data_IF_784522405215
#
_entry.id   IF_784522405215
#
_cell.length_a   1.000
_cell.length_b   1.000
_cell.length_c   1.000
_cell.angle_alpha   90.00
_cell.angle_beta   90.00
_cell.angle_gamma   90.00
#
_symmetry.space_group_name_H-M   'P 1'
#
loop_
_entity.id
_entity.type
_entity.pdbx_description
1 polymer ?
#
# COMPACT_ATOMS: atom_id res chain seq x y z
N UNK A 1 12.48 32.58 -7.00
CA UNK A 1 13.43 31.88 -5.72
C UNK A 1 12.46 30.95 -5.40
N UNK A 2 12.98 29.71 -5.45
CA UNK A 2 12.14 28.51 -4.47
C UNK A 2 11.75 28.53 -3.65
N UNK A 3 13.09 29.32 -2.68
CA UNK A 3 13.30 29.58 -1.04
C UNK A 3 12.68 29.98 -0.33
N UNK A 4 11.51 31.33 -0.83
CA UNK A 4 10.52 31.72 -0.67
C UNK A 4 9.31 30.62 -0.36
N UNK A 5 9.15 29.91 -0.74
CA UNK A 5 8.12 29.33 -0.45
C UNK A 5 8.39 27.81 0.24
N UNK A 6 9.47 27.78 1.00
CA UNK A 6 10.27 26.85 1.87
C UNK A 6 10.06 26.90 3.41
N UNK A 7 8.99 26.80 3.78
CA UNK A 7 8.74 27.08 5.06
C UNK A 7 9.85 26.82 6.40
N UNK A 8 10.02 27.16 7.11
CA UNK A 8 10.65 27.00 8.07
C UNK A 8 9.92 25.68 9.11
N UNK A 9 10.94 24.42 9.61
CA UNK A 9 10.11 23.52 10.13
C UNK A 9 10.01 23.51 11.40
N UNK A 10 10.89 24.63 12.05
CA UNK A 10 10.51 24.93 13.56
C UNK A 10 9.24 25.88 13.54
N UNK A 11 8.44 26.65 12.51
CA UNK A 11 7.26 27.27 12.29
C UNK A 11 5.94 26.45 12.24
N UNK A 12 6.12 25.08 12.14
CA UNK A 12 5.24 24.02 11.31
C UNK A 12 3.89 23.95 12.75
N UNK A 13 2.99 24.05 12.52
CA UNK A 13 2.17 23.82 13.59
C UNK A 13 1.79 22.60 13.89
N UNK A 14 1.85 21.87 12.69
CA UNK A 14 1.80 19.91 13.21
C UNK A 14 3.08 19.47 12.53
N UNK A 15 3.56 18.34 12.97
CA UNK A 15 4.62 17.43 12.94
C UNK A 15 4.12 16.02 12.70
N UNK A 16 4.06 15.60 11.84
CA UNK A 16 3.89 13.89 11.47
C UNK A 16 5.23 12.94 11.30
N UNK A 17 5.73 12.70 12.32
CA UNK A 17 6.66 11.46 12.23
C UNK A 17 6.11 10.14 11.57
N UNK A 18 6.16 9.47 10.89
CA UNK A 18 5.88 8.16 10.04
C UNK A 18 7.25 7.23 10.40
N UNK A 19 6.58 6.15 10.98
CA UNK A 19 7.27 5.19 11.55
C UNK A 19 7.85 4.15 9.81
N UNK A 20 9.13 3.53 10.28
CA UNK A 20 9.44 2.82 9.46
C UNK A 20 8.39 1.86 8.65
N UNK A 21 7.96 1.15 9.66
CA UNK A 21 7.11 0.48 8.92
C UNK A 21 6.00 0.55 8.76
N UNK A 22 5.30 1.61 9.04
CA UNK A 22 4.24 2.50 8.44
C UNK A 22 4.49 3.02 6.88
N UNK A 23 5.50 3.33 7.01
CA UNK A 23 6.19 3.85 5.96
C UNK A 23 6.53 3.02 4.48
N UNK A 24 6.56 1.32 5.14
CA UNK A 24 6.48 0.20 3.97
C UNK A 24 5.43 0.34 3.56
N UNK A 25 4.33 0.14 4.82
CA UNK A 25 3.07 -0.02 4.71
C UNK A 25 2.38 0.38 3.49
N UNK A 26 2.58 2.05 3.77
CA UNK A 26 2.57 3.03 2.37
C UNK A 26 3.00 2.85 1.54
N UNK A 27 3.72 2.68 1.22
CA UNK A 27 4.51 2.10 0.03
C UNK A 27 4.08 1.38 -0.99
N UNK A 28 3.26 0.07 -0.29
CA UNK A 28 2.59 -1.08 -0.97
C UNK A 28 0.85 -0.38 -0.98
N UNK A 29 0.12 0.62 -0.08
CA UNK A 29 -0.88 0.39 0.02
C UNK A 29 -1.72 1.73 -0.69
N UNK A 30 -0.55 3.03 -0.68
CA UNK A 30 -1.07 4.12 -1.15
C UNK A 30 -1.12 3.92 -3.05
N UNK A 31 -0.28 3.71 -3.42
CA UNK A 31 -0.70 3.65 -4.82
C UNK A 31 -2.24 2.36 -5.39
N UNK A 32 -2.83 1.45 -4.73
CA UNK A 32 -3.76 0.91 -4.45
C UNK A 32 -4.87 1.44 -4.10
N UNK A 33 -4.95 2.46 -3.38
CA UNK A 33 -6.05 3.71 -3.00
C UNK A 33 -7.04 4.06 -3.97
N UNK A 34 -8.04 3.92 -4.09
CA UNK A 34 -9.13 4.23 -4.92
C UNK A 34 -9.15 5.49 -4.86
N UNK A 35 -8.92 6.33 -6.04
CA UNK A 35 -9.60 7.86 -7.08
C UNK A 35 -10.04 7.99 -7.65
N UNK A 36 -10.42 9.37 -7.54
CA UNK A 36 -11.43 9.56 -7.93
C UNK A 36 -10.96 10.50 -9.47
N UNK A 37 -9.59 11.56 -9.43
CA UNK A 37 -9.13 11.92 -10.76
C UNK A 37 -7.67 11.12 -10.65
N UNK A 38 -7.58 10.64 -11.49
CA UNK A 38 -6.07 10.36 -12.07
C UNK A 38 -5.14 10.87 -12.51
N UNK A 39 -5.73 12.41 -12.36
CA UNK A 39 -4.64 13.49 -12.07
C UNK A 39 -4.01 13.59 -11.23
N UNK A 40 -5.03 14.11 -9.66
CA UNK A 40 -4.62 14.51 -8.57
C UNK A 40 -4.74 13.52 -7.82
N UNK A 41 -5.38 12.06 -7.74
CA UNK A 41 -4.79 11.42 -6.97
C UNK A 41 -5.33 11.39 -5.90
N UNK A 42 -6.09 12.30 -5.46
CA UNK A 42 -6.53 13.00 -4.08
C UNK A 42 -7.02 12.03 -3.11
N UNK A 43 -6.65 11.92 -1.58
CA UNK A 43 -6.23 11.91 -0.53
C UNK A 43 -6.80 12.76 0.33
N UNK A 44 -7.26 12.26 1.55
CA UNK A 44 -7.55 13.28 2.95
C UNK A 44 -6.31 12.30 4.08
N UNK A 45 -5.77 13.48 4.19
CA UNK A 45 -4.65 12.81 5.47
C UNK A 45 -6.00 13.81 7.03
N UNK A 46 -6.24 12.86 7.74
CA UNK A 46 -6.81 12.94 9.26
C UNK A 46 -6.00 12.71 10.25
N UNK A 47 -5.43 13.60 10.64
CA UNK A 47 -4.70 13.91 12.03
C UNK A 47 -4.87 14.16 12.97
N UNK A 48 -6.25 14.15 13.63
CA UNK A 48 -6.84 14.40 14.75
C UNK A 48 -6.87 12.62 15.62
N UNK A 49 -5.41 13.24 16.60
CA UNK A 49 -5.47 11.98 17.47
C UNK A 49 -4.94 10.28 16.40
N UNK A 50 -5.44 10.00 15.47
CA UNK A 50 -4.32 8.90 14.82
C UNK A 50 -4.19 9.12 13.46
N UNK A 51 -3.42 8.93 13.16
CA UNK A 51 -2.84 8.92 11.62
C UNK A 51 -3.60 8.45 10.54
N UNK A 52 -4.40 9.28 10.35
CA UNK A 52 -5.66 8.07 8.87
C UNK A 52 -4.95 8.86 7.46
N UNK A 53 -5.26 7.98 6.92
CA UNK A 53 -5.23 8.69 5.12
C UNK A 53 -6.12 7.72 4.30
N UNK A 54 -7.04 8.82 4.19
CA UNK A 54 -8.44 8.31 3.19
C UNK A 54 -8.27 8.44 1.67
N UNK A 55 -9.05 7.28 0.74
CA UNK A 55 -9.15 7.75 -0.77
C UNK A 55 -10.52 7.28 -0.75
N UNK A 56 -11.16 7.37 -2.00
CA UNK A 56 -12.21 7.13 -2.44
C UNK A 56 -12.01 7.53 -4.50
N UNK A 57 -13.25 6.17 -4.72
CA UNK A 57 -13.15 6.89 -6.52
C UNK A 57 -14.28 6.98 -6.51
N UNK A 58 -14.95 8.02 -7.59
CA UNK A 58 -16.36 8.39 -7.97
C UNK A 58 -17.24 7.67 -8.06
N UNK A 59 -16.81 6.05 -8.64
CA UNK A 59 -17.76 4.88 -8.79
C UNK A 59 -18.25 4.43 -7.55
N UNK A 60 -17.61 4.44 -6.49
CA UNK A 60 -17.69 3.66 -4.90
C UNK A 60 -18.22 4.89 -3.77
N UNK A 61 -19.54 3.79 -3.51
CA UNK A 61 -20.20 4.07 -2.36
C UNK A 61 -18.69 5.00 -0.74
N UNK A 62 -18.53 3.86 -1.17
CA UNK A 62 -17.57 3.65 0.23
C UNK A 62 -15.86 4.15 -0.12
N UNK A 63 -15.59 5.19 0.91
CA UNK A 63 -14.01 5.32 0.71
C UNK A 63 -13.21 4.38 1.48
N UNK A 64 -11.80 3.96 1.38
CA UNK A 64 -11.12 3.22 2.12
C UNK A 64 -9.63 4.24 2.73
N UNK A 65 -9.95 3.35 3.96
CA UNK A 65 -9.08 4.49 5.47
C UNK A 65 -7.56 3.31 5.33
N UNK A 66 -6.74 4.00 5.58
CA UNK A 66 -5.09 3.30 6.22
C UNK A 66 -5.19 4.08 7.22
N UNK A 67 -4.98 2.72 8.43
CA UNK A 67 -5.37 3.67 9.54
C UNK A 67 -3.37 3.16 9.70
N UNK A 68 -2.90 4.35 10.34
CA UNK A 68 -1.26 4.18 10.83
C UNK A 68 -0.68 3.80 12.27
N UNK A 69 -0.65 2.75 12.71
CA UNK A 69 -0.40 2.14 14.22
C UNK A 69 1.19 2.41 14.68
N UNK A 70 1.82 3.08 13.91
CA UNK A 70 3.09 3.25 14.67
C UNK A 70 3.51 5.04 14.28
N UNK A 71 2.96 5.40 14.11
CA UNK A 71 3.10 6.66 13.25
C UNK A 71 2.63 7.53 14.27
N UNK A 72 3.10 8.55 14.15
CA UNK A 72 2.42 9.70 15.73
C UNK A 72 2.40 11.48 14.60
N UNK A 73 1.65 12.24 15.20
CA UNK A 73 1.33 13.53 14.80
C UNK A 73 1.95 14.16 16.55
N UNK A 74 3.14 15.54 16.21
CA UNK A 74 3.17 16.18 17.41
C UNK A 74 2.48 17.65 17.00
N UNK A 75 1.92 18.18 17.66
CA UNK A 75 1.17 19.78 17.48
C UNK A 75 -0.12 19.62 17.50
N UNK A 76 -0.91 20.18 16.09
CA UNK A 76 -1.81 20.89 16.53
C UNK A 76 -2.77 19.57 15.58
N UNK A 77 -4.13 19.16 15.99
CA UNK A 77 -4.64 18.02 14.45
C UNK A 77 -5.21 19.01 13.46
N UNK A 78 -4.48 18.11 12.47
CA UNK A 78 -5.15 18.90 11.12
C UNK A 78 -5.70 17.97 10.43
N UNK A 79 -6.79 18.38 9.26
CA UNK A 79 -7.27 17.37 8.53
C UNK A 79 -6.67 18.40 6.52
N UNK A 80 -5.94 17.48 6.21
CA UNK A 80 -5.43 17.90 4.67
C UNK A 80 -5.64 17.13 3.60
N UNK A 81 -5.91 17.61 2.21
CA UNK A 81 -6.00 17.21 1.30
C UNK A 81 -4.91 17.04 0.40
N UNK A 82 -4.15 16.20 -0.23
CA UNK A 82 -2.70 16.58 -1.06
C UNK A 82 -3.49 15.29 -1.98
N UNK A 83 -2.00 14.95 -3.40
CA UNK A 83 -2.01 14.11 -4.22
C UNK A 83 -1.00 13.05 -3.65
N UNK A 84 -1.49 12.00 -3.29
CA UNK A 84 -0.99 10.80 -3.30
C UNK A 84 0.01 10.55 -3.78
N UNK A 85 0.47 11.15 -5.06
CA UNK A 85 2.17 10.54 -5.61
C UNK A 85 2.97 11.30 -5.05
N UNK A 86 2.66 12.44 -4.49
CA UNK A 86 3.43 13.79 -3.71
C UNK A 86 4.14 12.68 -1.97
N UNK A 87 3.01 12.09 -1.38
CA UNK A 87 3.10 11.80 -0.36
C UNK A 87 4.10 10.25 -0.65
N UNK A 88 3.83 9.34 -1.46
CA UNK A 88 4.67 8.00 -2.26
C UNK A 88 6.14 8.64 -2.23
N UNK A 89 6.03 9.47 -3.06
CA UNK A 89 7.48 10.21 -3.67
C UNK A 89 8.23 10.64 -2.71
N UNK A 90 7.63 11.04 -1.72
CA UNK A 90 8.23 11.65 -0.55
C UNK A 90 9.24 10.17 0.77
N UNK A 91 8.11 9.59 0.49
CA UNK A 91 8.40 8.05 1.32
C UNK A 91 9.38 7.18 0.79
N UNK A 92 9.23 7.41 -0.58
CA UNK A 92 10.62 6.29 -1.52
C UNK A 92 11.84 7.10 -1.73
N UNK A 93 11.90 8.47 -1.18
CA UNK A 93 13.47 9.14 -1.18
C UNK A 93 13.62 8.84 0.57
N UNK A 94 13.04 8.53 1.09
CA UNK A 94 13.19 8.41 2.23
C UNK A 94 12.91 9.27 3.03
N UNK A 95 11.87 9.92 3.40
CA UNK A 95 11.09 10.97 4.27
C UNK A 95 10.09 10.34 5.30
N UNK A 96 10.42 10.86 6.35
CA UNK A 96 9.37 10.42 7.58
C UNK A 96 9.16 11.33 8.32
N UNK A 97 9.38 12.76 7.86
CA UNK A 97 9.08 13.97 8.80
C UNK A 97 8.45 14.74 7.97
N UNK A 98 7.08 15.21 8.43
CA UNK A 98 6.37 16.07 7.16
C UNK A 98 5.85 17.10 8.47
N UNK A 99 6.06 18.03 7.94
CA UNK A 99 5.72 19.28 8.81
C UNK A 99 4.35 19.83 7.71
N UNK A 100 3.66 20.39 8.34
CA UNK A 100 2.13 21.07 8.14
C UNK A 100 2.34 22.49 9.14
N UNK A 101 1.63 23.12 8.09
CA UNK A 101 1.28 24.87 9.22
C UNK A 101 0.10 25.14 8.95
N UNK A 102 -0.80 25.34 7.30
CA UNK A 102 -2.46 25.36 7.52
C UNK A 102 -3.03 24.57 6.04
N UNK A 103 -3.78 24.44 6.04
CA UNK A 103 -4.49 23.92 4.60
C UNK A 103 -4.40 24.11 3.64
N UNK A 104 -4.05 25.35 3.57
CA UNK A 104 -3.66 26.11 2.27
C UNK A 104 -2.11 26.35 2.40
N UNK A 105 -1.23 25.75 3.31
CA UNK A 105 0.28 25.97 2.78
C UNK A 105 0.88 24.90 2.34
N UNK A 106 1.97 25.04 1.59
CA UNK A 106 2.32 23.98 1.13
C UNK A 106 3.22 22.74 2.15
N UNK A 107 3.12 21.78 2.36
CA UNK A 107 3.67 20.40 3.22
C UNK A 107 5.62 20.84 2.78
N UNK A 108 5.80 20.53 3.92
CA UNK A 108 7.59 20.87 4.13
C UNK A 108 8.02 19.08 4.71
N UNK A 109 8.64 18.09 4.08
CA UNK A 109 9.95 17.09 4.36
C UNK A 109 10.66 17.51 4.39
N UNK A 110 11.77 17.31 5.72
CA UNK A 110 12.66 17.30 6.04
C UNK A 110 13.52 16.01 6.43
N UNK A 111 14.58 16.07 6.29
CA UNK A 111 15.44 15.00 6.87
C UNK A 111 16.84 15.37 7.36
N UNK A 112 17.05 16.52 7.89
CA UNK A 112 17.91 17.82 7.78
C UNK A 112 19.31 17.39 6.87
N UNK A 113 19.17 17.36 6.06
CA UNK A 113 19.98 17.01 4.83
C UNK A 113 19.44 17.69 3.12
N UNK A 114 18.11 17.13 3.20
CA UNK A 114 16.96 17.49 1.53
C UNK A 114 15.59 17.80 2.71
N UNK A 115 15.25 18.64 1.69
CA UNK A 115 13.70 18.99 1.30
C UNK A 115 13.05 18.71 0.19
N UNK A 116 11.97 18.67 0.29
CA UNK A 116 10.92 18.09 -0.07
C UNK A 116 9.64 18.74 -0.27
N UNK A 117 9.24 19.86 -1.15
CA UNK A 117 7.90 20.82 -0.64
C UNK A 117 7.23 20.31 -1.94
N UNK A 118 5.48 19.89 -1.69
CA UNK A 118 4.60 20.11 -2.26
C UNK A 118 2.91 20.99 -1.95
N UNK A 119 2.49 21.85 -2.97
CA UNK A 119 1.01 22.36 -2.56
C UNK A 119 0.45 21.11 -2.45
N UNK A 120 -0.78 21.55 -1.39
CA UNK A 120 -1.55 20.49 -0.67
C UNK A 120 -2.95 20.90 -1.95
N UNK A 121 -4.10 19.90 -2.13
CA UNK A 121 -4.97 20.33 -2.68
C UNK A 121 -5.86 21.06 -2.25
N UNK A 122 -7.10 21.51 -2.85
CA UNK A 122 -8.15 22.58 -2.01
C UNK A 122 -8.42 21.61 -0.60
N UNK A 123 -8.89 22.44 0.44
CA UNK A 123 -9.34 22.14 1.80
C UNK A 123 -10.69 21.69 1.63
N UNK A 124 -11.57 22.20 1.03
CA UNK A 124 -13.38 22.21 0.53
C UNK A 124 -13.67 20.99 0.45
N UNK A 125 -12.78 20.21 0.32
CA UNK A 125 -13.65 18.86 -0.55
C UNK A 125 -12.72 17.30 0.57
N UNK A 126 -12.69 17.06 2.09
CA UNK A 126 -12.06 16.30 2.58
C UNK A 126 -12.87 15.07 2.28
N UNK A 127 -12.47 13.63 2.45
CA UNK A 127 -12.70 12.72 2.28
C UNK A 127 -13.32 12.52 3.43
N UNK A 128 -14.94 12.47 3.62
CA UNK A 128 -15.25 12.55 5.40
C UNK A 128 -14.91 11.05 5.78
N UNK A 129 -15.10 10.81 7.21
CA UNK A 129 -14.86 9.30 7.88
C UNK A 129 -16.85 9.46 8.24
N UNK A 130 -16.66 7.89 7.88
CA UNK A 130 -18.27 7.52 7.85
C UNK A 130 -18.16 5.98 8.26
N UNK A 131 -19.19 5.48 8.97
CA UNK A 131 -18.86 3.82 9.17
C UNK A 131 -19.03 2.63 9.04
N UNK A 132 -19.32 3.12 7.53
CA UNK A 132 -18.95 2.35 6.07
C UNK A 132 -17.61 2.04 5.85
N UNK A 133 -16.81 2.75 6.22
CA UNK A 133 -15.50 3.03 5.15
C UNK A 133 -14.51 1.46 5.70
N UNK A 134 -13.82 1.23 4.73
CA UNK A 134 -13.26 -0.09 4.36
C UNK A 134 -11.86 0.45 4.90
N UNK A 135 -11.86 -0.11 6.47
CA UNK A 135 -10.41 0.01 6.75
C UNK A 135 -9.40 -0.99 7.04
N UNK A 136 -8.32 -0.81 6.90
CA UNK A 136 -6.49 -1.41 6.81
C UNK A 136 -5.81 -0.74 7.64
N UNK A 137 -5.71 -1.73 8.75
CA UNK A 137 -4.40 -0.73 9.12
C UNK A 137 -2.89 -1.47 8.89
N UNK A 138 -2.19 -0.65 9.36
CA UNK A 138 -0.73 -1.31 9.39
C UNK A 138 -0.49 -1.96 10.88
N UNK A 139 0.67 -3.09 11.04
CA UNK A 139 0.73 -3.29 11.97
C UNK A 139 1.70 -3.25 13.16
N UNK A 140 0.85 -3.35 14.46
CA UNK A 140 1.38 -2.61 15.34
C UNK A 140 2.58 -3.36 16.19
N UNK A 141 4.12 -2.57 15.82
CA UNK A 141 4.78 -3.24 16.17
C UNK A 141 4.92 -3.07 17.92
N UNK A 142 5.39 -3.89 18.65
CA UNK A 142 5.38 -3.99 19.97
C UNK A 142 6.60 -2.63 20.39
N UNK A 143 6.59 -2.40 21.01
CA UNK A 143 7.64 -1.21 21.97
C UNK A 143 8.81 -2.00 21.61
N UNK A 144 9.47 -3.68 22.19
CA UNK A 144 10.23 -4.50 22.48
C UNK A 144 11.98 -5.09 21.29
N UNK A 145 11.77 -4.20 20.65
CA UNK A 145 12.42 -4.08 19.22
C UNK A 145 13.67 -3.03 18.88
N UNK A 146 13.17 -2.10 19.98
CA UNK A 146 14.54 -1.00 19.78
C UNK A 146 15.71 -1.37 20.39
N UNK A 147 16.76 -2.50 19.56
CA UNK A 147 17.71 -3.23 19.70
C UNK A 147 18.60 -4.12 19.78
N UNK A 148 18.65 -4.41 18.62
CA UNK A 148 19.39 -6.05 17.81
C UNK A 148 19.73 -5.98 16.61
N UNK A 149 20.96 -5.39 16.18
CA UNK A 149 21.77 -6.22 14.79
C UNK A 149 21.14 -7.52 14.73
N UNK A 150 20.81 -7.39 13.36
CA UNK A 150 20.68 -9.08 12.73
C UNK A 150 21.77 -9.66 12.94
N UNK A 151 21.79 -10.41 14.10
CA UNK A 151 23.06 -11.65 14.17
C UNK A 151 22.51 -12.60 13.38
N UNK A 152 22.88 -13.63 12.25
CA UNK A 152 22.69 -14.00 11.56
C UNK A 152 22.61 -15.83 12.18
N UNK A 153 21.79 -16.13 12.84
CA UNK A 153 21.17 -17.27 13.43
C UNK A 153 21.86 -18.64 12.91
N UNK A 154 22.95 -19.05 13.44
CA UNK A 154 23.67 -20.65 12.81
C UNK A 154 22.29 -21.33 13.34
N UNK A 155 21.63 -22.33 12.28
CA UNK A 155 20.74 -23.39 12.69
C UNK A 155 21.66 -24.25 13.39
N UNK A 156 21.83 -24.63 14.80
CA UNK A 156 22.11 -26.05 15.62
C UNK A 156 21.36 -26.83 15.28
N UNK A 157 21.48 -27.90 14.18
CA UNK A 157 20.93 -28.76 14.42
C UNK A 157 21.34 -29.64 15.21
N UNK A 158 20.35 -29.81 16.04
CA UNK A 158 19.89 -31.12 16.99
C UNK A 158 19.23 -32.72 16.49
N UNK A 159 20.39 -33.32 16.15
CA UNK A 159 20.41 -34.86 15.93
C UNK A 159 19.92 -35.48 17.03
N UNK A 160 18.26 -35.60 17.24
CA UNK A 160 17.64 -37.06 18.23
C UNK A 160 18.38 -38.30 17.29
N UNK A 161 18.55 -39.08 17.41
CA UNK A 161 18.55 -40.72 16.82
C UNK A 161 17.67 -41.42 17.23
N UNK A 162 17.06 -42.57 16.98
CA UNK A 162 16.21 -43.20 16.89
C UNK A 162 15.71 -44.74 18.10
N UNK A 163 14.59 -44.91 18.63
CA UNK A 163 14.16 -45.97 19.28
C UNK A 163 13.51 -46.65 18.62
N UNK A 164 14.23 -47.71 17.96
CA UNK A 164 13.75 -49.10 17.67
C UNK A 164 12.78 -50.24 18.51
N UNK A 165 11.50 -50.36 17.83
CA UNK A 165 11.09 -51.68 17.95
C UNK A 165 9.84 -52.19 16.82
N UNK A 166 10.79 -53.29 16.41
CA UNK A 166 10.64 -54.37 15.50
C UNK A 166 9.32 -55.08 16.30
N UNK A 167 8.23 -55.56 15.21
CA UNK A 167 7.51 -56.69 14.91
C UNK A 167 6.68 -56.50 13.45
N UNK A 168 7.81 -57.48 12.88
CA UNK A 168 6.99 -58.26 11.67
C UNK A 168 6.18 -59.50 11.73
N UNK A 169 5.07 -60.45 10.96
CA UNK A 169 4.70 -59.86 9.67
C UNK A 169 3.07 -61.21 9.46
N UNK A 170 2.90 -60.65 8.37
CA UNK A 170 1.20 -61.12 8.16
C UNK A 170 1.00 -60.66 6.60
N UNK A 171 1.89 -61.17 5.41
CA UNK A 171 0.82 -62.05 4.18
C UNK A 171 -0.15 -61.13 3.52
N UNK A 172 0.25 -61.23 1.88
CA UNK A 172 -0.44 -60.81 1.05
C UNK A 172 -1.55 -61.75 0.79
N UNK A 173 -2.86 -60.76 -0.36
CA UNK A 173 -2.76 -61.02 -1.43
C UNK A 173 -3.64 -60.27 -2.67
N UNK A 174 -2.66 -59.89 -3.48
CA UNK A 174 -3.60 -59.13 -4.31
C UNK A 174 -4.69 -59.04 -5.06
N UNK A 175 -5.39 -58.32 -5.36
CA UNK A 175 -6.28 -57.83 -6.88
C UNK A 175 -5.64 -56.30 -7.39
N UNK A 176 -5.56 -56.47 -8.78
CA UNK A 176 -5.51 -55.74 -10.05
C UNK A 176 -6.77 -55.22 -10.09
N UNK A 177 -7.05 -53.85 -9.84
CA UNK A 177 -8.38 -52.85 -10.06
C UNK A 177 -7.66 -51.73 -11.00
N UNK A 178 -7.55 -51.71 -12.32
CA UNK A 178 -7.66 -51.35 -13.49
C UNK A 178 -7.93 -49.23 -12.84
N UNK A 179 -7.26 -48.53 -12.71
CA UNK A 179 -7.21 -47.66 -12.47
C UNK A 179 -7.63 -46.62 -13.77
N UNK A 180 -8.80 -45.89 -14.11
CA UNK A 180 -9.57 -45.04 -15.45
C UNK A 180 -8.38 -43.93 -14.66
N UNK A 181 -8.27 -43.12 -16.04
CA UNK A 181 -7.11 -42.10 -15.93
C UNK A 181 -8.16 -40.99 -15.24
N UNK A 182 -7.61 -40.80 -13.93
CA UNK A 182 -7.86 -39.43 -13.39
C UNK A 182 -7.29 -38.09 -13.79
N UNK A 183 -8.40 -37.00 -14.65
CA UNK A 183 -8.00 -35.97 -15.05
C UNK A 183 -6.82 -35.02 -14.05
N UNK A 184 -5.51 -34.78 -14.38
CA UNK A 184 -5.12 -34.14 -13.72
C UNK A 184 -5.48 -33.15 -13.06
N UNK A 185 -5.96 -32.72 -12.14
CA UNK A 185 -6.15 -31.18 -11.92
C UNK A 185 -4.97 -30.39 -11.60
N UNK A 186 -4.61 -29.06 -12.28
CA UNK A 186 -3.55 -28.11 -12.44
C UNK A 186 -3.41 -28.07 -11.27
N UNK A 187 -2.15 -27.73 -10.70
CA UNK A 187 -1.27 -26.89 -9.52
C UNK A 187 -1.43 -26.22 -9.37
N UNK A 188 -2.27 -25.94 -8.24
CA UNK A 188 -2.39 -24.64 -7.84
C UNK A 188 -1.17 -22.93 -8.37
N UNK A 189 -0.30 -23.49 -8.51
CA UNK A 189 1.07 -22.88 -9.48
C UNK A 189 0.81 -22.12 -11.18
N UNK A 190 0.10 -23.85 -11.69
CA UNK A 190 -0.07 -24.12 -13.13
C UNK A 190 -1.40 -22.80 -12.97
N UNK A 191 -2.24 -22.90 -12.34
CA UNK A 191 -3.92 -21.95 -12.23
C UNK A 191 -3.14 -20.67 -11.62
N UNK A 192 -2.41 -20.23 -11.02
CA UNK A 192 -1.82 -18.80 -10.90
C UNK A 192 -1.47 -18.23 -11.97
N UNK A 193 -0.20 -19.35 -12.76
CA UNK A 193 0.15 -18.62 -14.36
C UNK A 193 -0.91 -18.58 -15.36
N UNK A 194 -1.70 -19.24 -15.44
CA UNK A 194 -2.78 -18.89 -16.23
C UNK A 194 -3.87 -18.22 -16.05
N UNK A 195 -3.93 -17.84 -14.77
CA UNK A 195 -4.77 -16.58 -14.34
C UNK A 195 -4.09 -15.18 -14.58
N UNK A 196 -2.50 -15.27 -14.99
CA UNK A 196 -2.19 -14.30 -14.89
C UNK A 196 -1.99 -13.59 -16.57
N UNK A 197 -1.74 -14.67 -17.32
CA UNK A 197 -1.44 -14.62 -18.39
C UNK A 197 -3.01 -14.58 -19.45
N UNK A 198 -4.32 -14.53 -18.40
CA UNK A 198 -5.34 -14.28 -18.85
C UNK A 198 -5.95 -12.57 -18.82
N UNK A 199 -4.80 -12.49 -17.33
CA UNK A 199 -4.99 -10.79 -16.89
C UNK A 199 -4.29 -9.91 -18.21
N UNK A 200 -2.85 -10.54 -18.58
CA UNK A 200 -2.11 -9.62 -19.48
C UNK A 200 -2.89 -9.23 -20.92
N UNK A 201 -3.61 -11.04 -21.76
CA UNK A 201 -4.51 -10.60 -22.48
C UNK A 201 -5.62 -10.33 -22.71
N UNK A 202 -6.53 -9.68 -21.54
CA UNK A 202 -7.21 -9.04 -20.86
C UNK A 202 -6.77 -7.49 -20.82
N UNK A 203 -5.88 -6.79 -20.49
CA UNK A 203 -5.43 -5.86 -20.60
C UNK A 203 -5.11 -5.41 -21.99
N UNK A 204 -4.31 -6.37 -22.68
CA UNK A 204 -4.14 -6.03 -24.18
C UNK A 204 -5.48 -5.41 -25.12
N UNK A 205 -6.22 -6.40 -24.62
CA UNK A 205 -7.60 -5.99 -25.56
C UNK A 205 -8.29 -4.80 -25.22
N UNK A 206 -8.52 -4.35 -23.54
CA UNK A 206 -8.75 -3.04 -23.07
C UNK A 206 -8.28 -2.07 -23.68
N UNK A 207 -6.92 -1.76 -23.92
CA UNK A 207 -5.67 -0.64 -24.77
C UNK A 207 -6.13 -0.91 -26.13
N UNK A 208 -6.45 -1.73 -26.73
CA UNK A 208 -7.10 -1.89 -28.20
C UNK A 208 -8.15 -1.40 -28.51
N UNK A 209 -8.87 -1.57 -27.81
CA UNK A 209 -10.76 -0.99 -27.65
C UNK A 209 -10.67 0.14 -27.30
N UNK A 210 -9.89 1.04 -26.53
CA UNK A 210 -9.37 2.53 -25.87
C UNK A 210 -9.01 2.91 -27.31
N UNK A 211 -7.90 2.68 -28.19
CA UNK A 211 -7.08 2.78 -29.49
C UNK A 211 -8.21 2.93 -30.62
N UNK A 212 -9.34 2.31 -30.40
CA UNK A 212 -10.08 2.02 -31.61
C UNK A 212 -11.28 3.36 -31.11
N UNK A 213 -11.72 3.44 -30.02
CA UNK A 213 -12.85 4.31 -29.54
C UNK A 213 -11.98 5.82 -29.16
N UNK A 214 -10.64 5.95 -29.42
CA UNK A 214 -9.91 7.28 -30.17
C UNK A 214 -9.65 7.69 -31.44
N UNK A 215 -10.09 6.47 -31.85
CA UNK A 215 -9.71 6.59 -33.47
C UNK A 215 -11.26 7.12 -33.82
N UNK A 216 -12.08 7.01 -33.43
CA UNK A 216 -13.63 6.81 -33.74
C UNK A 216 -13.57 8.31 -33.47
N UNK A 217 -13.56 8.70 -32.40
CA UNK A 217 -13.35 10.11 -31.89
C UNK A 217 -12.90 11.29 -32.23
N UNK A 218 -11.94 11.12 -32.89
CA UNK A 218 -11.29 11.62 -33.88
C UNK A 218 -12.12 11.74 -35.51
N UNK A 219 -12.69 11.11 -35.70
CA UNK A 219 -13.09 10.79 -36.81
C UNK A 219 -13.83 11.64 -37.34
N UNK A 220 -15.03 11.53 -35.98
CA UNK A 220 -16.62 12.24 -35.78
C UNK A 220 -16.34 13.56 -35.33
N UNK A 221 -14.64 13.98 -35.40
CA UNK A 221 -14.86 15.47 -35.18
C UNK A 221 -14.12 16.32 -36.40
N UNK A 222 -14.08 15.45 -37.29
CA UNK A 222 -13.79 15.90 -38.80
C UNK A 222 -14.95 16.03 -40.17
N UNK A 223 -16.08 15.67 -38.99
CA UNK A 223 -16.73 16.11 -40.07
C UNK A 223 -18.24 16.74 -39.10
#
# INVERSE_FOLDING_TARGET
>A
DVSRHIGDPAAATSHLRIAGSDGDFLNDALPRLPCEDNTNCPITLDLNGQVLIRGKAADQSRATELALSNSRLEGDAITVNSNREYLLRALRLGFRDVHFYCPEQPVLCDDGRRQLVWALLSPESPIPSSPDLIRIASIQRQADDVGGHPQPRRSKTTVSEPTTQTQTPGEKPATKAKRSSASKRPSPIEQAIAFRDALRAAVVQANELIRSLKQQRREARLV
#
